data_IF_993187166206
#
_entry.id   IF_993187166206
#
_cell.length_a   1.000
_cell.length_b   1.000
_cell.length_c   1.000
_cell.angle_alpha   90.00
_cell.angle_beta   90.00
_cell.angle_gamma   90.00
#
_symmetry.space_group_name_H-M   'P 1'
#
loop_
_entity.id
_entity.type
_entity.pdbx_description
1 polymer ?
#
# COMPACT_ATOMS: atom_id res chain seq x y z
N UNK A 1 -7.79 4.44 14.14
CA UNK A 1 -7.77 3.75 12.79
C UNK A 1 -6.25 2.45 12.90
N UNK A 2 -5.56 2.69 13.14
CA UNK A 2 -4.29 1.86 12.80
C UNK A 2 -4.72 0.10 13.59
N UNK A 3 -5.01 0.51 14.69
CA UNK A 3 -5.92 -0.63 15.90
C UNK A 3 -5.14 -1.75 15.79
N UNK A 4 -3.69 -1.91 15.95
CA UNK A 4 -2.85 -3.25 15.26
C UNK A 4 -2.49 -3.97 16.80
N UNK A 5 -3.36 -3.85 18.20
CA UNK A 5 -3.07 -4.50 19.13
C UNK A 5 -4.98 -5.53 19.04
N UNK A 6 -5.45 -5.00 18.39
CA UNK A 6 -7.08 -6.21 18.37
C UNK A 6 -6.66 -7.28 17.98
N UNK A 7 -7.73 -8.54 18.43
CA UNK A 7 -7.13 -9.70 18.22
C UNK A 7 -6.92 -10.22 16.58
N UNK A 8 -7.92 -10.01 15.65
CA UNK A 8 -7.69 -10.42 14.60
C UNK A 8 -6.46 -10.06 13.75
N UNK A 9 -5.37 -8.97 14.15
CA UNK A 9 -4.62 -8.27 13.32
C UNK A 9 -3.07 -9.41 14.32
N UNK A 10 -3.51 -9.73 15.58
CA UNK A 10 -2.69 -9.94 16.20
C UNK A 10 -2.61 -11.70 16.01
N UNK A 11 -3.61 -11.63 15.74
CA UNK A 11 -3.99 -13.54 15.08
C UNK A 11 -3.65 -13.70 13.76
N UNK A 12 -3.52 -13.06 13.12
CA UNK A 12 -2.76 -12.87 11.50
C UNK A 12 -1.29 -12.86 12.05
N UNK A 13 -0.67 -11.44 12.48
CA UNK A 13 0.64 -11.63 12.96
C UNK A 13 1.16 -13.18 13.15
N UNK A 14 0.55 -13.74 14.31
CA UNK A 14 1.18 -15.06 15.10
C UNK A 14 1.04 -16.18 14.14
N UNK A 15 -0.05 -16.22 13.53
CA UNK A 15 -0.35 -17.18 12.43
C UNK A 15 0.88 -17.26 11.35
N UNK A 16 1.07 -15.98 10.87
CA UNK A 16 2.37 -16.14 9.72
C UNK A 16 3.31 -16.17 10.57
N UNK A 17 3.51 -16.02 11.39
CA UNK A 17 5.18 -16.03 12.15
C UNK A 17 6.10 -15.01 12.09
N UNK A 18 5.69 -13.85 11.45
CA UNK A 18 6.21 -12.55 10.89
C UNK A 18 7.20 -12.09 12.16
N UNK A 19 6.85 -11.88 13.52
CA UNK A 19 8.04 -11.61 14.41
C UNK A 19 9.47 -12.72 14.54
N UNK A 20 9.04 -13.98 13.94
CA UNK A 20 10.42 -14.52 13.92
C UNK A 20 11.10 -14.66 12.65
N UNK A 21 10.57 -13.92 11.70
CA UNK A 21 11.27 -13.41 10.32
C UNK A 21 12.46 -12.22 10.75
N UNK A 22 13.19 -12.79 9.75
CA UNK A 22 14.63 -10.57 9.77
C UNK A 22 13.62 -9.48 9.10
N UNK A 23 14.03 -8.62 9.30
CA UNK A 23 12.86 -7.53 9.38
C UNK A 23 12.70 -6.76 7.73
N UNK A 24 13.89 -7.15 6.96
CA UNK A 24 13.41 -6.94 5.70
C UNK A 24 12.65 -7.77 5.04
N UNK A 25 12.35 -9.29 5.15
CA UNK A 25 11.87 -10.18 4.71
C UNK A 25 10.31 -9.79 5.42
N UNK A 26 9.99 -10.10 6.59
CA UNK A 26 9.16 -9.73 7.57
C UNK A 26 7.78 -8.49 6.33
N UNK A 27 8.81 -7.49 6.46
CA UNK A 27 8.17 -5.73 5.35
C UNK A 27 7.88 -7.05 4.26
N UNK A 28 8.41 -7.00 3.57
CA UNK A 28 8.26 -8.07 2.21
C UNK A 28 7.00 -9.06 2.49
N UNK A 29 7.14 -9.50 3.43
CA UNK A 29 6.03 -10.79 3.25
C UNK A 29 4.70 -10.01 3.83
N UNK A 30 4.49 -8.84 4.58
CA UNK A 30 3.56 -8.10 4.62
C UNK A 30 3.42 -7.10 3.86
N UNK A 31 3.92 -6.65 3.04
CA UNK A 31 3.76 -5.96 1.81
C UNK A 31 3.16 -6.82 0.99
N UNK A 32 3.59 -8.10 0.04
CA UNK A 32 2.78 -8.77 -0.03
C UNK A 32 1.38 -9.14 0.28
N UNK A 33 1.53 -9.32 1.47
CA UNK A 33 0.11 -9.90 2.22
C UNK A 33 -1.26 -8.58 1.87
N UNK A 34 -0.70 -7.67 1.98
CA UNK A 34 -1.73 -6.42 1.58
C UNK A 34 -1.38 -5.99 0.04
N UNK A 35 -0.52 -6.72 -0.76
CA UNK A 35 -0.66 -5.97 -2.24
C UNK A 35 -1.59 -7.28 -3.21
N UNK A 36 -1.47 -8.61 -2.47
CA UNK A 36 -2.13 -9.96 -2.95
C UNK A 36 -3.41 -10.58 -2.28
N UNK A 37 -3.26 -10.49 -1.11
CA UNK A 37 -4.43 -11.06 -0.29
C UNK A 37 -5.38 -9.94 0.63
N UNK A 38 -5.26 -8.67 0.15
CA UNK A 38 -6.36 -7.62 0.40
C UNK A 38 -6.91 -7.31 -1.10
N UNK A 39 -8.24 -7.30 -1.67
CA UNK A 39 -8.50 -7.29 -2.77
C UNK A 39 -8.83 -5.70 -2.85
N UNK A 40 -8.78 -5.32 -4.21
CA UNK A 40 -9.05 -3.64 -4.27
C UNK A 40 -10.26 -3.59 -4.44
N UNK A 41 -10.47 -2.27 -4.21
CA UNK A 41 -12.22 -2.05 -3.93
C UNK A 41 -12.52 -0.31 -3.64
N UNK A 42 -13.62 -0.01 -3.66
CA UNK A 42 -13.88 1.48 -3.67
C UNK A 42 -14.52 1.62 -2.25
N UNK A 43 -14.29 2.44 -1.43
CA UNK A 43 -15.14 2.42 0.11
C UNK A 43 -15.68 3.93 -0.29
N UNK A 44 -16.81 3.74 0.77
CA UNK A 44 -17.19 5.55 0.81
C UNK A 44 -16.23 6.28 2.55
N UNK A 45 -15.80 5.73 2.68
CA UNK A 45 -14.66 6.59 3.66
C UNK A 45 -13.40 5.78 3.38
N UNK A 46 -12.23 6.74 4.28
CA UNK A 46 -10.92 6.22 4.31
C UNK A 46 -10.66 6.02 5.75
N UNK A 47 -11.67 6.23 6.77
CA UNK A 47 -11.61 6.57 8.47
C UNK A 47 -11.59 5.09 8.94
N UNK A 48 -11.23 3.82 7.82
CA UNK A 48 -11.88 2.74 7.99
C UNK A 48 -10.76 2.14 8.87
N UNK A 49 -11.04 1.09 10.22
CA UNK A 49 -10.11 1.06 11.03
C UNK A 49 -9.06 -0.71 10.40
N UNK A 50 -7.89 -0.72 10.89
CA UNK A 50 -7.46 -2.07 10.28
C UNK A 50 -7.90 -2.98 10.34
N UNK A 51 -8.26 -3.31 11.25
CA UNK A 51 -9.16 -4.38 11.84
C UNK A 51 -10.18 -5.45 11.01
N UNK A 52 -10.99 -4.29 10.33
CA UNK A 52 -12.23 -3.95 9.50
C UNK A 52 -11.63 -4.39 8.12
N UNK A 53 -10.95 -3.41 8.16
CA UNK A 53 -10.04 -3.78 6.44
C UNK A 53 -9.56 -5.49 6.29
N UNK A 54 -8.77 -5.73 7.25
CA UNK A 54 -8.55 -7.09 7.61
C UNK A 54 -9.79 -8.20 7.27
N UNK A 55 -11.06 -8.12 8.21
CA UNK A 55 -12.39 -8.63 8.07
C UNK A 55 -12.30 -8.65 6.71
N UNK A 56 -13.00 -7.72 6.24
CA UNK A 56 -13.55 -7.62 4.92
C UNK A 56 -12.88 -8.22 3.69
N UNK A 57 -11.39 -8.31 3.97
CA UNK A 57 -10.75 -8.26 3.10
C UNK A 57 -10.40 -7.81 1.90
N UNK A 58 -11.48 -6.38 1.27
CA UNK A 58 -11.12 -6.19 0.16
C UNK A 58 -11.45 -4.50 1.04
N UNK A 59 -10.32 -3.35 0.23
CA UNK A 59 -10.31 -2.12 0.12
C UNK A 59 -9.90 -1.39 -0.61
N UNK A 60 -9.86 0.06 -0.77
CA UNK A 60 -8.80 1.14 -1.28
C UNK A 60 -7.89 1.16 -1.18
N UNK A 61 -6.87 1.92 -1.68
CA UNK A 61 -5.54 1.90 -1.61
C UNK A 61 -5.07 2.92 0.16
N UNK A 62 -5.50 3.91 0.14
CA UNK A 62 -5.31 4.28 1.93
C UNK A 62 -5.27 3.81 2.68
N UNK A 63 -6.62 2.94 2.56
CA UNK A 63 -7.29 1.96 3.37
C UNK A 63 -6.32 0.78 3.87
N UNK A 64 -5.84 0.44 2.56
CA UNK A 64 -4.75 -0.74 2.79
C UNK A 64 -3.88 -0.41 3.25
N UNK A 65 -3.26 1.13 2.76
CA UNK A 65 -2.06 2.05 3.33
C UNK A 65 -2.38 1.52 5.08
N UNK A 66 -3.34 1.52 5.71
CA UNK A 66 -3.53 1.92 7.25
C UNK A 66 -3.47 0.72 7.60
N UNK A 67 -4.10 -0.69 7.17
CA UNK A 67 -3.99 -2.11 7.67
C UNK A 67 -2.53 -2.45 7.26
N UNK A 68 -1.43 -2.15 6.47
CA UNK A 68 0.30 -2.28 6.27
C UNK A 68 0.71 -1.61 7.31
N UNK A 69 0.94 -0.36 7.43
CA UNK A 69 0.99 0.26 8.69
C UNK A 69 0.70 -0.51 10.33
N UNK A 70 -0.69 -0.70 9.98
CA UNK A 70 -1.02 -1.97 11.69
C UNK A 70 -0.24 -2.81 11.64
N UNK A 71 0.22 -3.56 10.38
CA UNK A 71 0.69 -5.01 10.74
C UNK A 71 2.44 -4.74 10.88
N UNK A 72 2.90 -3.68 10.08
CA UNK A 72 4.03 -3.24 10.52
C UNK A 72 4.39 -2.39 11.82
N UNK A 73 3.23 -1.57 12.51
CA UNK A 73 3.59 -1.36 14.25
C UNK A 73 3.28 -3.11 15.12
N UNK A 74 2.23 -3.43 14.70
CA UNK A 74 2.06 -5.37 15.49
C UNK A 74 3.57 -5.79 15.38
N UNK A 75 4.72 -5.72 14.32
CA UNK A 75 5.42 -6.64 14.55
C UNK A 75 6.94 -5.54 14.57
N UNK A 76 6.67 -4.35 15.36
CA UNK A 76 7.52 -3.64 15.80
C UNK A 76 8.70 -2.96 14.75
N UNK A 77 7.95 -2.90 13.77
CA UNK A 77 8.66 -1.86 12.14
C UNK A 77 8.29 -0.44 12.32
N UNK A 78 9.02 0.54 12.46
CA UNK A 78 8.82 1.83 12.47
C UNK A 78 8.47 2.18 10.97
N UNK A 79 7.34 3.11 10.84
CA UNK A 79 6.68 3.20 9.82
C UNK A 79 5.45 4.77 9.85
N UNK A 80 5.44 5.25 8.60
CA UNK A 80 5.11 6.71 8.49
C UNK A 80 4.07 7.00 7.48
N UNK A 81 2.92 7.41 7.43
CA UNK A 81 2.63 7.89 6.31
C UNK A 81 2.69 9.21 6.21
N UNK A 82 2.78 9.64 4.62
CA UNK A 82 2.97 10.75 4.02
C UNK A 82 1.13 10.84 3.24
N UNK A 83 0.73 12.01 2.83
CA UNK A 83 -0.16 11.97 1.81
C UNK A 83 -0.60 13.66 1.14
N UNK A 84 -1.00 13.41 -0.07
CA UNK A 84 -0.86 14.95 -0.67
C UNK A 84 -2.36 14.91 -1.45
N UNK A 85 -2.90 16.05 -1.74
CA UNK A 85 -4.22 16.26 -2.32
C UNK A 85 -3.94 16.60 -3.89
N UNK A 86 -4.49 15.33 -4.75
CA UNK A 86 -4.21 15.75 -6.16
C UNK A 86 -5.32 15.84 -6.80
N UNK A 87 -5.55 16.57 -8.00
CA UNK A 87 -6.70 16.62 -9.09
C UNK A 87 -6.98 15.24 -9.52
N UNK A 88 -7.96 14.98 -9.46
CA UNK A 88 -8.72 13.38 -10.57
C UNK A 88 -8.11 13.67 -11.81
N UNK A 89 -7.69 14.83 -12.77
CA UNK A 89 -7.13 14.63 -14.03
C UNK A 89 -5.74 13.43 -14.15
N UNK A 90 -5.03 13.58 -12.94
CA UNK A 90 -4.19 12.54 -13.00
C UNK A 90 -4.52 11.27 -12.70
N UNK A 91 -5.75 11.44 -12.55
CA UNK A 91 -6.18 9.37 -12.49
C UNK A 91 -6.68 9.40 -14.38
N UNK A 92 -7.28 10.26 -14.82
CA UNK A 92 -7.75 9.50 -16.04
C UNK A 92 -6.52 9.01 -17.27
N UNK A 93 -7.44 7.46 -17.24
CA UNK A 93 -6.61 6.73 -18.00
C UNK A 93 -6.20 5.41 -17.15
N UNK A 94 -6.15 5.90 -16.07
CA UNK A 94 -6.13 4.54 -15.25
C UNK A 94 -7.59 4.46 -14.58
N UNK A 95 -8.50 5.36 -14.22
CA UNK A 95 -10.35 5.04 -13.51
C UNK A 95 -10.85 5.82 -15.00
N UNK A 96 -11.93 4.82 -15.60
CA UNK A 96 -12.46 5.10 -16.08
C UNK A 96 -14.19 5.15 -16.25
N UNK A 97 -15.01 5.84 -16.98
CA UNK A 97 -16.57 5.44 -16.94
C UNK A 97 -17.46 6.29 -15.78
N UNK A 98 -17.94 5.74 -15.45
CA UNK A 98 -19.04 6.10 -14.35
C UNK A 98 -17.85 6.37 -13.14
N UNK A 99 -16.81 5.50 -12.96
CA UNK A 99 -16.15 5.67 -11.35
C UNK A 99 -15.51 6.86 -11.48
N UNK A 100 -14.64 7.70 -12.67
CA UNK A 100 -14.04 8.83 -13.19
C UNK A 100 -14.92 9.94 -12.99
N UNK A 101 -15.99 9.92 -13.43
CA UNK A 101 -17.16 10.93 -13.43
C UNK A 101 -17.71 11.18 -11.89
N UNK A 102 -17.70 10.23 -11.19
CA UNK A 102 -18.20 9.91 -9.36
C UNK A 102 -17.20 10.60 -8.76
N UNK A 103 -15.85 10.33 -8.82
CA UNK A 103 -14.54 10.97 -8.17
C UNK A 103 -14.68 12.58 -7.94
N UNK A 104 -14.53 12.32 -6.65
CA UNK A 104 -14.48 14.01 -6.45
C UNK A 104 -13.14 14.73 -7.00
N UNK A 105 -13.15 16.02 -6.93
CA UNK A 105 -12.19 16.83 -7.81
C UNK A 105 -10.60 16.70 -7.46
N UNK A 106 -10.78 16.35 -5.99
CA UNK A 106 -9.69 16.22 -5.36
C UNK A 106 -9.38 14.62 -4.73
N UNK A 107 -8.07 14.51 -5.03
CA UNK A 107 -8.08 12.77 -4.42
C UNK A 107 -7.30 12.94 -3.53
N UNK A 108 -7.19 12.31 -2.18
CA UNK A 108 -6.07 12.03 -1.40
C UNK A 108 -5.50 10.74 -1.67
N UNK A 109 -4.05 11.16 -1.67
CA UNK A 109 -2.85 10.24 -2.16
C UNK A 109 -1.65 10.02 -1.21
N UNK A 110 -1.92 8.60 -0.79
CA UNK A 110 -1.00 8.50 0.12
C UNK A 110 0.09 7.55 -0.16
N UNK A 111 1.32 7.49 0.41
CA UNK A 111 2.15 6.26 0.64
C UNK A 111 2.81 5.75 2.14
N UNK A 112 3.32 4.84 2.35
CA UNK A 112 4.01 4.58 3.67
C UNK A 112 5.53 4.62 3.83
N UNK A 113 5.64 4.77 4.40
CA UNK A 113 7.64 5.00 4.49
C UNK A 113 8.00 4.03 5.42
N UNK A 114 8.94 2.65 5.50
CA UNK A 114 9.38 1.94 6.61
C UNK A 114 10.61 2.59 6.89
N UNK A 115 10.76 2.40 8.04
CA UNK A 115 12.48 2.55 8.71
C UNK A 115 13.18 1.49 8.65
N UNK A 116 14.21 1.06 7.99
CA UNK A 116 15.40 -0.18 7.79
C UNK A 116 16.68 0.22 7.58
N UNK A 117 17.69 -0.04 8.58
CA UNK A 117 18.99 -0.13 8.65
C UNK A 117 19.12 1.36 8.22
N UNK A 118 18.54 2.23 9.15
CA UNK A 118 18.99 3.86 9.18
C UNK A 118 17.91 4.71 8.69
N UNK A 119 18.09 4.29 7.66
CA UNK A 119 17.31 4.65 6.40
C UNK A 119 15.29 5.03 6.13
N UNK A 120 14.82 5.94 5.72
CA UNK A 120 13.32 5.95 5.42
C UNK A 120 13.37 5.59 3.92
N UNK A 121 12.46 4.37 4.03
CA UNK A 121 11.88 3.98 2.62
C UNK A 121 11.04 3.99 2.03
N UNK A 122 10.44 4.42 1.22
CA UNK A 122 8.70 4.80 0.12
C UNK A 122 8.64 3.59 0.07
N UNK A 123 6.81 3.31 0.47
CA UNK A 123 6.27 2.00 -0.07
C UNK A 123 5.26 2.64 -0.46
N UNK A 124 4.80 2.53 -2.00
CA UNK A 124 4.20 2.56 -2.60
C UNK A 124 3.32 2.06 -3.84
N UNK A 125 1.88 1.95 -3.71
CA UNK A 125 1.21 0.50 -4.86
C UNK A 125 1.26 -0.46 -3.85
N UNK A 126 -0.26 -0.58 -3.27
CA UNK A 126 -1.01 -1.48 -2.62
C UNK A 126 -2.53 -1.84 -3.34
N UNK A 127 -2.09 -1.22 -5.04
CA UNK A 127 -3.18 -0.49 -5.64
C UNK A 127 -2.50 -1.74 -7.16
N UNK A 128 -1.82 -1.89 -6.76
CA UNK A 128 -1.41 -2.95 -8.23
C UNK A 128 -1.22 -4.21 -8.38
N UNK A 129 -2.04 -4.72 -8.39
CA UNK A 129 -1.83 -5.88 -8.84
C UNK A 129 -0.61 -6.29 -9.49
N UNK A 130 -0.46 -8.30 -9.17
CA UNK A 130 1.19 -8.35 -9.72
C UNK A 130 0.41 -8.42 -11.37
N UNK A 131 -0.44 -8.44 -12.09
CA UNK A 131 -0.54 -8.45 -12.95
C UNK A 131 -0.49 -7.36 -13.75
N UNK A 132 -1.00 -5.84 -13.50
CA UNK A 132 -0.66 -4.65 -13.58
C UNK A 132 0.39 -4.22 -13.70
N UNK A 133 1.15 -4.72 -12.73
CA UNK A 133 2.90 -4.71 -11.81
C UNK A 133 4.05 -5.19 -12.94
N UNK A 134 3.62 -6.30 -13.83
CA UNK A 134 4.16 -7.59 -14.79
C UNK A 134 4.17 -6.74 -15.95
N UNK A 135 2.90 -5.94 -16.60
CA UNK A 135 2.66 -5.04 -17.51
C UNK A 135 3.15 -3.44 -17.30
N UNK A 136 3.53 -3.14 -16.46
CA UNK A 136 4.63 -1.92 -16.13
C UNK A 136 6.09 -2.58 -16.09
N UNK A 137 6.57 -2.89 -15.77
CA UNK A 137 7.69 -4.23 -16.26
C UNK A 137 8.13 -4.39 -17.04
N UNK A 138 7.06 -4.98 -17.78
CA UNK A 138 7.68 -5.24 -19.65
C UNK A 138 7.81 -3.88 -20.54
N UNK A 139 6.70 -2.94 -20.23
CA UNK A 139 6.86 -1.93 -20.86
C UNK A 139 8.64 -0.93 -20.35
N UNK A 140 8.52 -1.08 -19.32
CA UNK A 140 9.98 -0.16 -18.79
C UNK A 140 11.56 -1.52 -18.47
N UNK A 141 11.49 -2.06 -19.12
CA UNK A 141 13.09 -3.23 -19.34
C UNK A 141 14.02 -2.50 -19.28
N UNK A 142 14.26 -1.65 -19.44
CA UNK A 142 15.64 -1.28 -19.43
C UNK A 142 16.18 0.13 -18.38
N UNK A 143 15.35 -0.15 -17.15
CA UNK A 143 16.06 0.49 -16.41
C UNK A 143 16.31 -0.64 -14.92
N UNK A 144 17.56 -0.27 -14.21
CA UNK A 144 18.14 -1.37 -13.50
C UNK A 144 18.29 -0.23 -12.09
N UNK A 145 18.53 -0.90 -11.47
CA UNK A 145 18.72 -0.32 -9.45
C UNK A 145 17.96 -1.15 -8.61
N UNK A 146 18.52 -1.17 -7.42
CA UNK A 146 17.75 -2.24 -6.12
C UNK A 146 16.99 -1.88 -5.56
N UNK A 147 15.53 -0.89 -6.26
CA UNK A 147 14.46 -0.67 -5.49
C UNK A 147 13.30 -0.90 -6.88
N UNK A 148 13.83 -1.69 -7.85
CA UNK A 148 12.73 -2.30 -8.93
C UNK A 148 11.69 -3.23 -8.93
N UNK A 149 12.12 -4.39 -7.97
CA UNK A 149 11.71 -5.22 -7.82
C UNK A 149 10.47 -4.60 -6.12
N UNK A 150 10.46 -3.94 -6.00
CA UNK A 150 9.61 -3.40 -4.76
C UNK A 150 9.13 -1.92 -5.34
N UNK A 151 8.34 -1.86 -5.96
CA UNK A 151 7.55 -0.81 -6.75
C UNK A 151 8.07 0.86 -6.58
N UNK A 152 8.96 1.45 -7.94
CA UNK A 152 8.96 3.34 -7.52
C UNK A 152 8.11 3.35 -9.17
N UNK A 153 6.93 4.11 -8.72
CA UNK A 153 5.88 4.51 -9.63
C UNK A 153 5.92 5.87 -9.76
N UNK A 154 6.78 6.73 -8.48
CA UNK A 154 6.74 7.99 -8.48
C UNK A 154 8.49 8.68 -9.14
N UNK A 155 8.66 7.97 -10.36
CA UNK A 155 9.73 9.35 -11.26
C UNK A 155 8.80 9.72 -12.27
N UNK A 156 7.41 9.65 -12.01
CA UNK A 156 6.48 9.78 -13.12
C UNK A 156 5.42 10.94 -13.09
N UNK A 157 5.27 11.34 -12.11
CA UNK A 157 4.29 12.39 -11.44
C UNK A 157 5.14 14.02 -10.54
N UNK A 158 6.24 13.64 -10.41
CA UNK A 158 7.03 14.48 -9.78
C UNK A 158 8.45 14.76 -10.20
N UNK A 159 8.82 16.37 -10.74
CA UNK A 159 9.90 16.00 -11.32
C UNK A 159 9.55 16.52 -13.04
N UNK A 160 8.81 16.93 -13.86
CA UNK A 160 8.49 18.32 -14.28
C UNK A 160 7.33 18.36 -14.54
#
# INVERSE_FOLDING_TARGET
>A
MLDFSTPNIQKLISNRHWKGVEVYNRIKQIYNFVRDEILFGYNVDDSIPASRVLAEGYRQCNTKGTLFMALLRGVDVPCRMHGFTIDKKLQKGTMTGIVYKKAPKNIFHSWVEVYLDGVWYELEAFILDKKYLSQIQNINSTRKGTFWDMVSLLKICVIQ
#
